data_IF_614187608463
#
_entry.id   IF_614187608463
#
_cell.length_a   1.000
_cell.length_b   1.000
_cell.length_c   1.000
_cell.angle_alpha   90.00
_cell.angle_beta   90.00
_cell.angle_gamma   90.00
#
_symmetry.space_group_name_H-M   'P 1'
#
loop_
_entity.id
_entity.type
_entity.pdbx_description
1 polymer ?
#
# COMPACT_ATOMS: atom_id res chain seq x y z
N UNK A 1 16.77 -33.26 17.15
CA UNK A 1 17.79 -32.32 16.47
C UNK A 1 17.52 -31.10 16.38
N UNK A 2 17.85 -30.19 17.75
CA UNK A 2 17.31 -28.69 17.86
C UNK A 2 18.07 -27.83 16.59
N UNK A 3 17.36 -27.72 15.21
CA UNK A 3 18.29 -26.78 14.48
C UNK A 3 18.78 -26.04 14.91
N UNK A 4 20.28 -25.69 15.23
CA UNK A 4 21.18 -24.21 15.36
C UNK A 4 20.48 -23.28 14.59
N UNK A 5 19.93 -22.11 15.44
CA UNK A 5 19.35 -20.75 14.81
C UNK A 5 20.52 -20.47 13.83
N UNK A 6 20.05 -19.89 12.66
CA UNK A 6 20.92 -19.41 11.39
C UNK A 6 21.68 -18.40 12.35
N UNK A 7 22.82 -18.32 11.97
CA UNK A 7 24.42 -17.40 12.38
C UNK A 7 23.50 -15.95 11.94
N UNK A 8 23.47 -14.90 12.11
CA UNK A 8 23.43 -13.93 11.65
C UNK A 8 24.65 -13.55 10.49
N UNK A 9 24.06 -12.79 9.58
CA UNK A 9 25.32 -12.29 8.33
C UNK A 9 25.14 -10.39 8.67
N UNK A 10 26.45 -10.40 8.77
CA UNK A 10 26.22 -8.40 8.50
C UNK A 10 25.73 -8.35 7.15
N UNK A 11 24.94 -7.21 7.08
CA UNK A 11 24.42 -6.78 6.13
C UNK A 11 25.17 -5.54 5.76
N UNK A 12 25.16 -4.78 4.41
CA UNK A 12 25.87 -3.83 3.47
C UNK A 12 25.52 -2.69 3.98
N UNK A 13 24.21 -2.58 4.71
CA UNK A 13 23.71 -1.91 5.01
C UNK A 13 24.31 -0.72 6.28
N UNK A 14 24.83 -2.22 7.14
CA UNK A 14 25.46 -1.80 8.49
C UNK A 14 26.84 -0.83 8.17
N UNK A 15 27.00 -1.07 7.39
CA UNK A 15 28.80 0.51 7.06
C UNK A 15 28.29 1.73 6.97
N UNK A 16 26.64 2.30 6.73
CA UNK A 16 26.58 3.57 7.38
C UNK A 16 25.75 3.98 8.30
N UNK A 17 25.89 5.47 8.31
CA UNK A 17 25.11 5.65 9.63
C UNK A 17 23.12 5.25 9.63
N UNK A 18 22.47 5.56 10.37
CA UNK A 18 21.15 5.29 10.70
C UNK A 18 20.39 6.14 9.64
N UNK A 19 20.57 6.90 9.74
CA UNK A 19 19.71 9.02 8.83
C UNK A 19 20.57 8.81 7.50
N UNK A 20 21.30 7.62 7.02
CA UNK A 20 21.65 7.21 5.53
C UNK A 20 21.20 5.89 5.04
N UNK A 21 20.32 5.42 5.95
CA UNK A 21 19.54 3.95 5.51
C UNK A 21 18.15 4.50 6.09
N UNK A 22 17.28 3.55 4.67
CA UNK A 22 16.47 3.54 3.91
C UNK A 22 15.30 1.91 4.05
N UNK A 23 14.90 1.53 4.45
CA UNK A 23 13.93 0.47 4.52
C UNK A 23 12.61 0.08 4.01
N UNK A 24 12.49 -0.17 3.43
CA UNK A 24 10.53 -0.05 2.66
C UNK A 24 10.78 -1.18 2.04
N UNK A 25 8.99 -1.63 2.69
CA UNK A 25 8.71 -3.09 2.58
C UNK A 25 7.38 -3.12 1.60
N UNK A 26 7.21 -3.20 0.50
CA UNK A 26 5.81 -3.14 -0.84
C UNK A 26 5.03 -4.65 -0.61
N UNK A 27 3.90 -5.14 -0.27
CA UNK A 27 3.04 -6.09 -0.48
C UNK A 27 2.57 -5.93 -1.67
N UNK A 28 2.38 -7.08 -2.56
CA UNK A 28 1.99 -7.57 -3.81
C UNK A 28 3.19 -6.95 -4.95
N UNK A 29 4.17 -7.16 -4.80
CA UNK A 29 5.39 -5.97 -5.70
C UNK A 29 5.61 -6.94 -6.57
N UNK A 30 5.27 -8.00 -7.18
CA UNK A 30 5.77 -8.92 -8.14
C UNK A 30 5.26 -8.55 -9.76
N UNK A 31 4.57 -7.57 -9.95
CA UNK A 31 4.26 -6.75 -10.97
C UNK A 31 3.15 -5.37 -10.84
N UNK A 32 2.61 -4.69 -11.81
CA UNK A 32 1.99 -3.76 -11.97
C UNK A 32 2.29 -2.93 -10.59
N UNK A 33 1.43 -2.09 -10.25
CA UNK A 33 1.58 -1.08 -9.07
C UNK A 33 2.76 -1.42 -8.44
N UNK A 34 2.61 -2.28 -7.37
CA UNK A 34 3.49 -2.66 -6.66
C UNK A 34 4.94 -2.45 -6.99
N UNK A 35 5.40 -3.35 -8.58
CA UNK A 35 6.78 -3.53 -8.87
C UNK A 35 6.58 -1.79 -9.22
N UNK A 36 5.96 -1.25 -9.65
CA UNK A 36 6.40 0.58 -10.17
C UNK A 36 6.60 1.25 -8.97
N UNK A 37 5.85 1.09 -7.38
CA UNK A 37 6.36 1.77 -6.49
C UNK A 37 8.06 1.21 -6.44
N UNK A 38 8.15 0.29 -6.16
CA UNK A 38 9.69 -0.29 -5.99
C UNK A 38 10.73 0.24 -6.74
N UNK A 39 10.52 0.46 -8.64
CA UNK A 39 10.83 1.04 -9.38
C UNK A 39 11.15 2.92 -9.18
N UNK A 40 10.25 3.07 -8.93
CA UNK A 40 10.36 4.68 -8.37
C UNK A 40 10.63 5.45 -7.40
N UNK A 41 10.63 3.97 -6.32
CA UNK A 41 12.08 4.17 -5.15
C UNK A 41 13.02 4.41 -5.19
N UNK A 42 13.58 3.33 -6.37
CA UNK A 42 15.32 3.30 -6.96
C UNK A 42 15.27 4.68 -7.27
N UNK A 43 14.24 5.14 -8.91
CA UNK A 43 14.95 6.40 -9.12
C UNK A 43 15.06 7.21 -8.21
N UNK A 44 13.69 7.53 -7.62
CA UNK A 44 13.88 9.08 -6.42
C UNK A 44 15.12 8.97 -5.12
N UNK A 45 15.41 7.67 -5.11
CA UNK A 45 16.17 7.85 -3.71
C UNK A 45 17.54 7.95 -4.99
N UNK A 46 17.77 7.28 -5.83
CA UNK A 46 19.07 7.29 -6.77
C UNK A 46 19.45 9.22 -7.19
N UNK A 47 18.05 9.84 -7.53
CA UNK A 47 17.89 11.84 -7.51
C UNK A 47 18.46 11.82 -6.43
N UNK A 48 17.88 11.43 -5.76
CA UNK A 48 17.58 12.41 -3.88
C UNK A 48 18.41 12.64 -3.05
N UNK A 49 18.83 11.28 -2.92
CA UNK A 49 19.31 10.66 -1.48
C UNK A 49 21.03 10.73 -1.45
N UNK A 50 21.20 11.11 -0.31
CA UNK A 50 23.18 11.15 -0.63
C UNK A 50 23.50 10.32 -1.62
N UNK A 51 24.82 10.57 -1.65
CA UNK A 51 25.69 9.52 -2.57
C UNK A 51 26.18 8.23 -1.90
N UNK A 52 26.19 8.17 -0.41
CA UNK A 52 26.84 7.46 0.36
C UNK A 52 24.92 6.48 1.20
N UNK A 53 23.97 7.23 0.96
CA UNK A 53 23.02 6.63 1.16
C UNK A 53 22.87 5.27 0.94
N UNK A 54 22.37 3.78 1.75
CA UNK A 54 21.88 3.13 1.26
C UNK A 54 19.88 2.52 1.33
N UNK A 55 19.71 2.07 0.47
CA UNK A 55 18.37 1.74 0.43
C UNK A 55 17.82 0.20 0.45
N UNK A 56 16.97 -0.42 1.27
CA UNK A 56 16.76 -1.95 0.95
C UNK A 56 15.04 -2.00 1.10
N UNK A 57 14.77 -2.08 -0.50
CA UNK A 57 13.43 -2.61 -0.84
C UNK A 57 13.14 -4.18 -0.95
N UNK A 58 11.75 -4.32 -0.07
CA UNK A 58 11.68 -5.05 0.67
C UNK A 58 10.30 -5.80 -0.03
N UNK A 59 10.31 -6.05 -1.57
CA UNK A 59 9.09 -6.47 -2.19
C UNK A 59 8.56 -8.27 -2.15
N UNK A 60 7.48 -7.73 -1.32
CA UNK A 60 6.18 -9.11 -0.81
C UNK A 60 5.55 -9.64 -2.09
N UNK A 61 6.07 -10.96 -2.46
CA UNK A 61 5.00 -11.87 -3.39
C UNK A 61 4.51 -13.26 -2.57
N UNK A 62 3.41 -13.41 -3.34
CA UNK A 62 3.18 -15.09 -3.22
C UNK A 62 3.35 -16.16 -3.10
N UNK A 63 4.87 -16.18 -3.51
CA UNK A 63 5.79 -17.28 -3.31
C UNK A 63 7.23 -17.13 -3.73
N UNK A 64 8.03 -18.13 -3.60
CA UNK A 64 9.04 -17.68 -3.58
C UNK A 64 9.88 -17.87 -4.94
N UNK A 65 9.16 -18.50 -5.61
CA UNK A 65 9.56 -18.22 -6.91
C UNK A 65 9.00 -16.85 -7.78
N UNK A 66 8.02 -16.32 -7.30
CA UNK A 66 7.85 -14.82 -7.44
C UNK A 66 8.35 -13.71 -7.42
N UNK A 67 8.99 -14.46 -5.96
CA UNK A 67 9.98 -13.13 -5.05
C UNK A 67 11.08 -13.43 -6.22
N UNK A 68 11.83 -14.77 -6.72
CA UNK A 68 13.16 -14.87 -7.44
C UNK A 68 13.01 -14.19 -8.83
N UNK A 69 12.00 -14.25 -9.51
CA UNK A 69 11.79 -13.08 -10.57
C UNK A 69 11.67 -11.52 -10.20
N UNK A 70 10.71 -11.05 -9.15
CA UNK A 70 11.19 -9.68 -8.83
C UNK A 70 12.39 -9.44 -8.56
N UNK A 71 13.38 -10.02 -7.59
CA UNK A 71 14.28 -9.74 -7.31
C UNK A 71 15.47 -9.46 -8.48
N UNK A 72 15.21 -10.06 -9.85
CA UNK A 72 15.66 -10.43 -10.73
C UNK A 72 15.26 -9.29 -11.82
N UNK A 73 14.16 -8.77 -11.64
CA UNK A 73 13.81 -7.62 -12.30
C UNK A 73 13.78 -6.18 -11.77
N UNK A 74 14.07 -6.07 -10.44
CA UNK A 74 14.22 -5.16 -10.02
C UNK A 74 16.10 -4.52 -9.76
N UNK A 75 16.68 -6.01 -9.78
CA UNK A 75 18.30 -5.28 -10.05
C UNK A 75 18.41 -5.30 -11.14
N UNK A 76 17.88 -5.75 -12.02
CA UNK A 76 18.54 -5.56 -13.56
C UNK A 76 18.08 -3.92 -13.56
N UNK A 77 16.61 -3.55 -13.42
CA UNK A 77 16.20 -1.98 -13.25
C UNK A 77 17.15 -1.13 -12.81
N UNK A 78 17.72 -1.46 -11.31
CA UNK A 78 18.82 -1.02 -11.17
C UNK A 78 20.20 -0.35 -11.95
N UNK A 79 20.21 -1.70 -12.51
CA UNK A 79 21.69 -1.99 -13.15
C UNK A 79 21.45 -0.52 -14.33
N UNK A 80 20.13 -0.92 -15.17
CA UNK A 80 19.99 -0.20 -16.18
C UNK A 80 19.77 1.41 -15.52
N UNK A 81 18.87 1.69 -14.53
CA UNK A 81 19.31 2.94 -13.58
C UNK A 81 19.79 3.78 -13.85
N UNK A 82 21.38 3.15 -13.25
CA UNK A 82 22.94 3.10 -12.71
C UNK A 82 23.64 3.78 -13.88
N UNK A 83 23.04 3.29 -15.03
CA UNK A 83 24.41 3.06 -16.04
C UNK A 83 23.36 4.13 -17.61
N UNK A 84 22.30 4.31 -17.07
CA UNK A 84 21.54 5.28 -18.22
C UNK A 84 21.54 6.82 -18.07
N UNK A 85 21.42 6.53 -16.82
CA UNK A 85 20.93 8.12 -15.97
C UNK A 85 21.64 9.27 -15.78
N UNK A 86 21.87 10.13 -16.77
CA UNK A 86 23.25 11.54 -17.16
C UNK A 86 22.74 12.51 -15.81
N UNK A 87 21.57 12.29 -15.31
CA UNK A 87 21.75 13.30 -14.16
C UNK A 87 22.60 12.75 -12.97
N UNK A 88 22.49 11.23 -12.63
CA UNK A 88 23.21 10.68 -11.77
C UNK A 88 24.60 10.74 -11.97
N UNK A 89 25.28 10.79 -13.45
CA UNK A 89 26.46 10.45 -13.84
C UNK A 89 26.85 11.66 -13.33
N UNK A 90 26.18 13.43 -13.79
CA UNK A 90 26.89 14.76 -13.51
C UNK A 90 26.89 15.11 -12.14
N UNK A 91 26.12 14.20 -11.21
CA UNK A 91 25.94 14.55 -9.66
C UNK A 91 27.09 13.97 -9.07
N UNK A 92 27.55 12.72 -9.44
CA UNK A 92 28.21 11.41 -8.72
C UNK A 92 29.98 11.96 -9.80
N UNK A 93 29.99 13.08 -10.38
CA UNK A 93 31.50 13.31 -10.59
C UNK A 93 31.57 13.39 -12.11
N UNK A 94 30.78 13.03 -12.69
CA UNK A 94 31.15 13.04 -14.44
C UNK A 94 31.48 11.69 -14.85
N UNK A 95 32.89 11.99 -15.15
CA UNK A 95 33.79 11.23 -15.74
C UNK A 95 34.66 9.91 -14.62
N UNK A 96 34.13 10.02 -13.52
CA UNK A 96 35.41 9.65 -12.38
C UNK A 96 33.39 8.36 -12.23
N UNK A 97 32.52 8.41 -12.54
CA UNK A 97 31.34 7.93 -11.79
C UNK A 97 31.45 6.35 -12.73
N UNK A 98 31.34 6.10 -11.40
CA UNK A 98 31.35 4.04 -11.79
C UNK A 98 29.63 3.26 -10.48
N UNK A 99 29.41 3.31 -11.85
CA UNK A 99 27.83 2.94 -11.65
C UNK A 99 27.80 1.32 -11.07
N UNK A 100 28.87 0.77 -10.32
CA UNK A 100 29.14 -0.16 -9.34
C UNK A 100 28.90 0.44 -8.23
N UNK A 101 29.23 1.19 -7.59
CA UNK A 101 29.11 1.88 -6.70
C UNK A 101 27.52 2.55 -6.11
N UNK A 102 26.99 2.71 -7.33
CA UNK A 102 25.51 3.31 -7.05
C UNK A 102 24.49 1.99 -7.08
N UNK A 103 24.88 0.93 -7.49
CA UNK A 103 24.31 -0.44 -7.72
C UNK A 103 24.47 -0.75 -5.69
N UNK A 104 26.00 -1.24 -5.48
CA UNK A 104 25.97 -1.25 -4.04
C UNK A 104 25.08 -0.73 -3.50
N UNK A 105 24.52 0.21 -3.63
CA UNK A 105 23.90 0.69 -2.04
C UNK A 105 21.73 0.48 -2.80
N UNK A 106 21.31 -0.13 -3.75
CA UNK A 106 20.37 -0.68 -3.70
C UNK A 106 20.13 -1.93 -3.41
N UNK A 107 19.53 -2.56 -2.46
CA UNK A 107 19.51 -3.68 -1.89
C UNK A 107 17.69 -3.89 -1.90
N UNK A 108 17.84 -5.55 -2.37
CA UNK A 108 16.25 -5.85 -3.04
C UNK A 108 16.44 -7.31 -2.17
N UNK A 109 15.35 -7.37 -1.09
CA UNK A 109 15.06 -8.11 -0.33
C UNK A 109 14.03 -9.09 -0.60
N UNK A 110 13.93 -9.99 -1.32
CA UNK A 110 12.31 -10.57 -1.08
C UNK A 110 11.65 -11.19 0.17
N UNK A 111 10.40 -11.44 0.21
CA UNK A 111 10.07 -12.43 1.43
C UNK A 111 8.56 -12.62 0.67
N UNK A 112 8.31 -14.27 0.17
CA UNK A 112 7.17 -14.60 0.05
C UNK A 112 5.84 -14.47 1.37
N UNK A 113 4.85 -14.22 0.85
CA UNK A 113 3.99 -13.85 1.49
C UNK A 113 2.66 -13.92 1.17
N UNK A 114 1.50 -14.79 1.79
CA UNK A 114 0.38 -14.88 1.33
C UNK A 114 -0.39 -14.33 2.48
N UNK A 115 -1.21 -13.00 2.27
CA UNK A 115 -2.29 -12.18 3.28
C UNK A 115 -3.25 -13.02 3.52
N UNK A 116 -3.64 -13.83 3.25
CA UNK A 116 -4.97 -14.88 3.37
C UNK A 116 -4.15 -15.91 4.46
N UNK A 117 -2.67 -16.25 4.60
CA UNK A 117 -2.30 -17.27 5.84
C UNK A 117 -2.12 -16.00 6.90
N UNK A 118 -2.99 -16.50 7.56
CA UNK A 118 -2.56 -15.31 9.51
C UNK A 118 -1.67 -16.24 9.63
N UNK A 119 -0.88 -17.84 10.24
CA UNK A 119 -0.21 -18.21 10.37
C UNK A 119 1.27 -17.55 9.70
N UNK A 120 1.41 -17.88 8.50
CA UNK A 120 2.21 -17.19 7.78
C UNK A 120 2.49 -15.65 8.12
N UNK A 121 1.92 -14.59 8.47
CA UNK A 121 1.99 -13.22 8.62
C UNK A 121 2.52 -13.28 10.17
N UNK A 122 2.17 -14.06 10.95
CA UNK A 122 2.56 -14.24 12.58
C UNK A 122 4.15 -14.49 12.14
N UNK A 123 4.50 -15.88 11.45
CA UNK A 123 5.38 -16.69 10.99
C UNK A 123 6.63 -15.17 10.70
N UNK A 124 6.02 -14.52 9.42
CA UNK A 124 7.19 -13.68 8.57
C UNK A 124 7.34 -12.35 9.50
N UNK A 125 6.60 -12.00 10.50
CA UNK A 125 6.87 -10.97 11.18
C UNK A 125 7.78 -10.96 11.90
N UNK A 126 7.48 -12.19 13.51
CA UNK A 126 8.28 -12.23 14.06
C UNK A 126 9.87 -12.49 13.40
N UNK A 127 10.15 -13.45 12.32
CA UNK A 127 11.47 -13.28 11.43
C UNK A 127 11.69 -11.83 11.63
N UNK A 128 10.95 -10.93 11.01
CA UNK A 128 11.24 -9.32 10.58
C UNK A 128 11.72 -8.94 12.08
N UNK A 129 10.95 -9.27 12.82
CA UNK A 129 11.02 -8.25 14.36
C UNK A 129 12.59 -8.79 15.41
N UNK A 130 12.56 -10.34 15.22
CA UNK A 130 13.38 -11.06 16.13
C UNK A 130 14.48 -11.56 15.40
N UNK A 131 14.59 -12.44 14.17
CA UNK A 131 14.74 -12.99 13.71
C UNK A 131 16.22 -12.07 12.55
N UNK A 132 16.08 -13.26 11.37
CA UNK A 132 17.05 -13.10 10.43
C UNK A 132 16.04 -13.57 8.83
N UNK A 133 16.27 -12.65 7.93
CA UNK A 133 15.54 -13.18 7.26
C UNK A 133 16.77 -13.09 5.31
N UNK A 134 16.47 -13.64 4.32
CA UNK A 134 17.14 -14.24 3.33
C UNK A 134 16.25 -14.18 1.82
N UNK A 135 16.83 -13.49 0.91
CA UNK A 135 16.15 -13.48 -0.25
C UNK A 135 16.07 -15.69 -0.39
N UNK A 136 15.27 -15.69 -1.57
CA UNK A 136 14.76 -17.00 -1.64
C UNK A 136 15.98 -17.93 -2.56
N UNK A 137 16.19 -19.33 -2.49
CA UNK A 137 17.36 -19.65 -2.81
C UNK A 137 17.19 -19.72 -4.42
N UNK A 138 18.30 -20.08 -5.58
CA UNK A 138 17.97 -19.70 -6.62
C UNK A 138 18.60 -18.36 -7.26
N UNK A 139 19.13 -17.66 -6.65
CA UNK A 139 20.06 -16.06 -7.09
C UNK A 139 21.31 -16.02 -7.13
N UNK A 140 22.34 -16.39 -8.36
CA UNK A 140 23.88 -16.52 -8.29
C UNK A 140 24.16 -15.62 -7.68
N UNK A 141 25.57 -15.44 -6.59
CA UNK A 141 26.06 -14.39 -5.89
C UNK A 141 24.99 -14.29 -4.81
N UNK A 142 24.01 -14.42 -4.23
CA UNK A 142 23.22 -13.66 -3.35
C UNK A 142 24.10 -13.66 -1.89
N UNK A 143 23.55 -12.29 -1.48
CA UNK A 143 24.76 -11.77 -0.33
C UNK A 143 23.55 -11.44 1.00
N UNK A 144 22.32 -11.63 0.41
CA UNK A 144 21.17 -11.05 1.32
C UNK A 144 20.69 -12.36 2.02
N UNK A 145 21.59 -13.40 2.63
CA UNK A 145 21.34 -14.49 3.54
C UNK A 145 21.01 -14.28 4.87
N UNK A 146 20.45 -14.57 5.93
CA UNK A 146 20.30 -14.43 7.37
C UNK A 146 21.02 -13.14 7.90
N UNK A 147 20.24 -12.17 7.23
CA UNK A 147 20.35 -10.44 7.54
C UNK A 147 19.31 -10.15 8.55
N UNK A 148 19.59 -9.17 9.46
CA UNK A 148 18.42 -8.89 10.70
C UNK A 148 18.17 -6.97 9.62
N UNK A 149 16.90 -7.04 9.63
CA UNK A 149 16.28 -6.25 9.58
C UNK A 149 16.25 -5.19 10.52
N UNK A 150 17.07 -3.86 10.25
CA UNK A 150 16.76 -3.19 11.87
C UNK A 150 15.62 -2.47 12.28
N UNK A 151 15.25 -1.79 11.13
CA UNK A 151 13.57 -1.49 11.87
C UNK A 151 13.08 -1.58 9.85
N UNK A 152 11.94 -0.60 10.09
CA UNK A 152 11.21 -0.34 8.78
C UNK A 152 10.48 1.15 9.21
N UNK A 153 11.28 1.69 7.93
CA UNK A 153 11.01 3.18 7.50
C UNK A 153 9.72 3.49 7.08
N UNK A 154 9.14 2.79 6.25
CA UNK A 154 7.68 2.50 5.18
C UNK A 154 7.30 1.23 4.99
N UNK A 155 6.59 0.50 4.91
CA UNK A 155 5.68 -0.41 4.60
C UNK A 155 4.74 0.27 3.53
N UNK A 156 4.26 -0.38 2.22
CA UNK A 156 2.91 -0.20 1.46
C UNK A 156 2.21 -1.61 1.66
N UNK A 157 1.10 -0.90 1.48
CA UNK A 157 -0.07 -2.46 1.29
C UNK A 157 -0.73 -2.24 0.36
N UNK A 158 0.62 -2.89 -0.49
CA UNK A 158 -0.38 -2.45 -1.98
C UNK A 158 -1.43 -3.84 -2.88
N UNK A 159 -0.90 -5.12 -2.06
CA UNK A 159 -1.69 -6.00 -2.66
C UNK A 159 -2.90 -6.11 -2.36
N UNK A 160 -3.54 -6.72 -3.61
CA UNK A 160 -4.78 -6.74 -3.68
C UNK A 160 -5.42 -7.82 -3.81
N UNK A 161 -7.03 -8.05 -3.68
CA UNK A 161 -7.53 -9.10 -4.75
C UNK A 161 -9.28 -8.81 -5.08
N UNK A 162 -9.20 -8.43 -6.51
CA UNK A 162 -10.34 -8.14 -6.94
C UNK A 162 -12.07 -9.22 -6.58
N UNK A 163 -11.71 -10.40 -6.39
CA UNK A 163 -13.35 -11.53 -6.74
C UNK A 163 -14.01 -11.23 -8.02
N UNK A 164 -12.87 -10.70 -9.36
CA UNK A 164 -14.07 -10.41 -10.67
C UNK A 164 -13.99 -11.67 -11.38
N UNK A 165 -15.33 -12.23 -11.82
CA UNK A 165 -15.60 -13.33 -13.34
C UNK A 165 -15.14 -12.54 -14.15
N UNK A 166 -15.34 -11.54 -14.77
CA UNK A 166 -15.87 -11.11 -15.90
C UNK A 166 -16.16 -9.39 -15.97
N UNK A 167 -16.87 -8.91 -17.47
CA UNK A 167 -17.78 -7.65 -17.07
C UNK A 167 -18.58 -7.69 -18.12
N UNK A 168 -19.98 -7.52 -17.91
CA UNK A 168 -20.85 -7.04 -18.39
C UNK A 168 -20.92 -5.99 -19.75
N UNK A 169 -20.61 -6.51 -20.60
CA UNK A 169 -20.35 -5.91 -22.27
C UNK A 169 -21.35 -4.58 -22.44
N UNK A 170 -22.55 -5.77 -22.78
CA UNK A 170 -24.15 -4.81 -22.49
C UNK A 170 -23.65 -3.45 -21.39
N UNK A 171 -24.13 -4.01 -19.93
CA UNK A 171 -23.54 -2.80 -19.03
C UNK A 171 -22.42 -1.77 -18.91
N UNK A 172 -21.36 -1.82 -20.08
CA UNK A 172 -20.49 -1.53 -20.14
C UNK A 172 -21.14 -0.45 -21.64
N UNK A 173 -21.44 -0.82 -22.58
CA UNK A 173 -22.00 0.22 -23.77
C UNK A 173 -23.09 0.77 -22.95
N UNK A 174 -24.09 0.15 -22.14
CA UNK A 174 -24.83 1.11 -21.44
C UNK A 174 -25.15 2.10 -20.92
N UNK A 175 -23.35 1.82 -19.46
CA UNK A 175 -22.62 3.09 -18.89
C UNK A 175 -22.44 3.93 -19.77
N UNK A 176 -21.90 3.60 -21.21
CA UNK A 176 -21.10 4.68 -21.71
C UNK A 176 -22.16 5.49 -22.19
N UNK A 177 -23.70 4.75 -23.12
CA UNK A 177 -24.26 5.71 -23.47
C UNK A 177 -25.38 6.59 -21.97
N UNK A 178 -24.99 6.57 -21.17
CA UNK A 178 -25.94 6.38 -20.16
C UNK A 178 -25.60 7.79 -19.24
N UNK A 179 -24.07 7.45 -18.78
CA UNK A 179 -23.24 8.24 -17.82
C UNK A 179 -22.32 9.10 -18.63
N UNK A 180 -22.14 8.64 -19.87
CA UNK A 180 -20.52 9.07 -20.75
C UNK A 180 -19.94 8.34 -20.38
N UNK A 181 -18.94 8.12 -21.56
CA UNK A 181 -16.90 7.92 -21.57
C UNK A 181 -16.44 7.81 -20.29
N UNK A 182 -16.51 8.90 -19.72
CA UNK A 182 -15.52 9.61 -18.88
C UNK A 182 -15.50 9.50 -17.94
N UNK A 183 -16.80 8.67 -17.26
CA UNK A 183 -17.54 8.33 -16.27
C UNK A 183 -17.22 6.69 -16.06
N UNK A 184 -17.76 6.28 -17.15
CA UNK A 184 -17.71 4.65 -17.04
C UNK A 184 -16.60 4.08 -17.20
N UNK A 185 -15.15 4.70 -17.50
CA UNK A 185 -13.85 4.09 -17.68
C UNK A 185 -13.43 4.70 -16.04
N UNK A 186 -13.71 5.69 -15.84
CA UNK A 186 -13.01 6.07 -14.11
C UNK A 186 -13.78 5.28 -13.02
N UNK A 187 -15.19 4.88 -13.54
CA UNK A 187 -15.74 4.87 -12.15
C UNK A 187 -16.86 3.77 -12.76
N UNK A 188 -16.16 2.16 -13.41
CA UNK A 188 -17.12 1.41 -14.03
C UNK A 188 -18.12 0.70 -13.04
N UNK A 189 -19.18 0.66 -13.09
CA UNK A 189 -20.27 -0.70 -12.62
C UNK A 189 -20.66 -1.48 -12.98
N UNK A 190 -19.89 -1.86 -14.19
CA UNK A 190 -20.37 -3.37 -15.37
C UNK A 190 -19.18 -4.50 -14.95
N UNK A 191 -18.37 -4.26 -13.83
CA UNK A 191 -17.43 -5.34 -13.31
C UNK A 191 -18.65 -6.48 -12.19
N UNK A 192 -18.56 -7.76 -12.97
CA UNK A 192 -19.03 -8.84 -12.32
C UNK A 192 -18.71 -9.23 -10.91
N UNK A 193 -18.62 -9.47 -10.11
CA UNK A 193 -18.32 -10.11 -9.23
C UNK A 193 -18.94 -11.63 -8.66
N UNK A 194 -18.08 -12.46 -8.41
CA UNK A 194 -18.58 -13.60 -7.51
C UNK A 194 -18.73 -13.75 -5.98
N UNK A 195 -19.39 -14.04 -5.19
CA UNK A 195 -19.24 -13.70 -4.13
C UNK A 195 -17.94 -14.25 -3.50
N UNK A 196 -17.44 -13.47 -2.67
CA UNK A 196 -16.00 -13.89 -1.94
C UNK A 196 -16.08 -15.15 -1.10
N UNK A 197 -14.98 -16.05 -1.46
CA UNK A 197 -14.41 -17.60 -1.22
C UNK A 197 -14.39 -17.36 0.31
N UNK A 198 -14.97 -18.26 1.50
CA UNK A 198 -14.76 -18.55 2.44
C UNK A 198 -13.28 -19.47 2.56
N UNK A 199 -12.32 -18.55 3.21
CA UNK A 199 -10.85 -18.98 3.71
C UNK A 199 -11.00 -20.45 4.85
N UNK A 200 -11.93 -20.53 5.01
CA UNK A 200 -12.24 -21.46 5.86
C UNK A 200 -12.14 -23.06 5.70
N UNK A 201 -13.04 -22.71 4.16
CA UNK A 201 -13.71 -24.13 3.05
C UNK A 201 -12.33 -24.69 2.20
N UNK A 202 -10.96 -23.65 2.73
CA UNK A 202 -9.91 -23.97 1.84
C UNK A 202 -8.73 -25.09 2.90
N UNK A 203 -8.65 -25.85 2.26
CA UNK A 203 -8.11 -27.14 3.50
C UNK A 203 -6.07 -26.65 3.73
N UNK A 204 -6.06 -25.88 2.40
CA UNK A 204 -4.80 -24.92 2.43
C UNK A 204 -4.47 -24.33 3.49
N UNK A 205 -5.48 -23.52 4.55
CA UNK A 205 -5.51 -22.49 5.10
C UNK A 205 -5.70 -23.12 6.97
N UNK A 206 -6.37 -24.16 6.59
CA UNK A 206 -6.18 -25.08 8.35
C UNK A 206 -7.24 -24.45 8.84
N UNK A 207 -8.03 -23.64 9.04
CA UNK A 207 -8.42 -22.73 9.46
C UNK A 207 -9.79 -23.21 10.84
N UNK A 208 -10.40 -23.00 11.30
CA UNK A 208 -11.91 -23.60 12.39
C UNK A 208 -12.63 -23.38 11.29
N UNK A 209 -13.95 -24.22 11.45
CA UNK A 209 -14.86 -23.54 10.78
C UNK A 209 -15.79 -22.24 11.26
N UNK A 210 -15.54 -21.55 12.34
CA UNK A 210 -16.41 -20.72 12.64
C UNK A 210 -14.71 -20.01 13.41
N UNK A 211 -14.69 -18.01 13.84
CA UNK A 211 -15.54 -17.19 12.42
C UNK A 211 -14.92 -17.36 11.21
N UNK A 212 -15.74 -17.21 10.37
CA UNK A 212 -15.49 -17.28 8.94
C UNK A 212 -14.52 -15.72 8.45
N UNK A 213 -13.67 -15.91 7.40
CA UNK A 213 -12.75 -15.07 6.99
C UNK A 213 -13.17 -14.87 5.54
N UNK A 214 -13.39 -13.99 5.29
CA UNK A 214 -13.70 -13.91 3.40
C UNK A 214 -12.69 -13.26 2.63
N UNK A 215 -12.13 -14.10 1.96
CA UNK A 215 -10.91 -14.25 0.77
C UNK A 215 -10.56 -13.06 0.64
N UNK A 216 -11.49 -11.71 -0.08
CA UNK A 216 -10.93 -10.62 -0.59
C UNK A 216 -10.97 -9.65 0.48
N UNK A 217 -11.87 -9.64 1.45
CA UNK A 217 -11.31 -8.60 2.67
C UNK A 217 -10.45 -9.11 3.06
N UNK A 218 -9.97 -10.25 3.32
CA UNK A 218 -8.59 -10.91 4.05
C UNK A 218 -7.33 -9.99 2.99
N UNK A 219 -7.36 -10.69 1.66
CA UNK A 219 -6.03 -10.38 1.34
C UNK A 219 -5.48 -8.69 0.87
N UNK A 220 -7.08 -7.93 0.78
CA UNK A 220 -7.26 -6.59 0.92
C UNK A 220 -7.03 -5.42 2.25
N UNK A 221 -7.83 -5.86 3.13
CA UNK A 221 -7.66 -5.45 4.31
C UNK A 221 -7.14 -6.02 5.66
N UNK A 222 -7.60 -7.26 6.58
CA UNK A 222 -7.68 -7.86 7.23
C UNK A 222 -5.95 -8.55 7.29
N UNK A 223 -5.72 -9.11 6.54
CA UNK A 223 -4.49 -9.59 6.51
C UNK A 223 -3.12 -8.48 6.95
N UNK A 224 -3.52 -7.34 6.04
CA UNK A 224 -2.14 -5.92 6.11
C UNK A 224 -2.94 -5.45 7.42
N UNK A 225 -3.92 -5.24 7.78
CA UNK A 225 -3.98 -5.19 9.59
C UNK A 225 -3.40 -5.78 10.78
N UNK A 226 -3.40 -7.18 10.57
CA UNK A 226 -3.06 -8.42 11.42
C UNK A 226 -1.43 -7.76 11.43
N UNK A 227 -1.00 -7.71 9.83
CA UNK A 227 0.49 -7.30 9.34
C UNK A 227 1.21 -6.29 10.34
N UNK A 228 0.66 -5.38 10.50
CA UNK A 228 0.61 -4.01 10.67
C UNK A 228 0.86 -3.85 12.05
N UNK A 229 0.03 -4.49 13.02
CA UNK A 229 0.45 -4.80 14.62
C UNK A 229 1.60 -6.05 14.53
N UNK A 230 1.10 -7.13 13.97
CA UNK A 230 2.92 -7.64 14.33
C UNK A 230 4.50 -7.07 13.64
N UNK A 231 4.69 -5.97 12.43
CA UNK A 231 5.29 -5.58 12.49
C UNK A 231 5.61 -4.13 13.25
N UNK A 232 5.03 -3.68 14.42
CA UNK A 232 4.98 -2.83 15.25
C UNK A 232 6.67 -2.81 16.32
N UNK A 233 7.31 -3.68 16.14
CA UNK A 233 8.49 -3.80 17.22
C UNK A 233 9.75 -3.17 15.66
N UNK A 234 9.57 -2.95 14.37
CA UNK A 234 10.40 -2.40 13.69
C UNK A 234 9.86 -1.75 13.00
N UNK A 235 8.53 -1.03 13.07
CA UNK A 235 7.92 0.06 12.70
C UNK A 235 7.54 1.51 13.50
N UNK A 236 7.57 0.87 15.03
CA UNK A 236 7.87 2.46 15.89
C UNK A 236 9.54 2.52 15.86
N UNK A 237 9.35 3.79 17.18
CA UNK A 237 10.46 4.32 17.03
C UNK A 237 10.73 4.33 18.62
N UNK A 238 11.77 4.60 18.97
CA UNK A 238 12.18 5.25 20.81
C UNK A 238 12.10 6.82 20.06
N UNK A 239 11.85 7.22 21.17
CA UNK A 239 11.57 9.27 21.27
C UNK A 239 13.44 9.73 20.85
N UNK A 240 14.35 8.58 21.46
CA UNK A 240 15.33 8.88 21.74
C UNK A 240 16.37 8.93 20.26
N UNK A 241 15.69 8.16 18.95
CA UNK A 241 15.82 8.33 18.01
C UNK A 241 15.75 9.29 17.12
N UNK A 242 17.29 9.76 16.35
CA UNK A 242 17.03 10.51 15.33
C UNK A 242 16.30 10.32 13.85
N UNK A 243 16.39 9.49 13.68
CA UNK A 243 14.93 8.75 12.84
C UNK A 243 13.93 9.56 12.32
N UNK A 244 13.14 9.51 11.46
CA UNK A 244 11.67 9.94 11.84
C UNK A 244 10.95 8.41 12.22
N UNK A 245 9.33 8.78 12.44
CA UNK A 245 8.32 7.95 12.73
C UNK A 245 8.26 7.16 11.37
N UNK A 246 7.95 5.57 12.13
CA UNK A 246 7.96 4.33 10.99
C UNK A 246 6.92 5.11 9.92
N UNK A 247 6.21 4.69 8.77
CA UNK A 247 5.52 5.33 7.82
C UNK A 247 4.24 3.93 7.63
N UNK A 248 2.85 3.64 7.97
CA UNK A 248 2.64 2.74 7.12
C UNK A 248 1.43 3.30 5.81
N UNK A 249 1.25 2.95 4.53
CA UNK A 249 0.83 3.63 3.74
C UNK A 249 -0.11 2.11 2.84
N UNK A 250 -1.62 2.95 3.21
CA UNK A 250 -2.58 1.82 2.77
C UNK A 250 -2.96 2.27 1.37
N UNK A 251 -2.92 1.27 0.29
CA UNK A 251 -3.69 1.26 -1.03
C UNK A 251 -4.55 1.13 -1.09
N UNK A 252 -5.56 2.31 -1.12
CA UNK A 252 -6.79 2.48 -1.42
C UNK A 252 -7.28 2.23 -2.88
N UNK A 253 -8.14 2.47 -3.74
CA UNK A 253 -8.66 2.24 -5.07
C UNK A 253 -9.88 3.83 -4.87
N UNK A 254 -10.09 4.62 -6.39
CA UNK A 254 -11.17 5.66 -6.80
C UNK A 254 -12.20 4.97 -6.66
N UNK A 255 -12.89 3.52 -6.14
CA UNK A 255 -13.93 3.24 -6.46
C UNK A 255 -14.34 3.00 -4.86
N UNK A 256 -13.64 3.31 -4.28
CA UNK A 256 -13.85 3.58 -2.89
C UNK A 256 -15.16 4.53 -2.48
N UNK A 257 -16.33 4.12 -2.96
CA UNK A 257 -17.47 4.76 -2.93
C UNK A 257 -18.12 4.37 -1.53
N UNK A 258 -19.35 5.59 -1.15
CA UNK A 258 -20.03 4.87 0.12
C UNK A 258 -20.69 4.09 0.19
N UNK A 259 -21.48 3.74 -1.42
CA UNK A 259 -22.66 2.76 -1.18
C UNK A 259 -22.30 1.78 -1.44
N UNK A 260 -20.81 1.03 -1.29
CA UNK A 260 -20.57 -0.11 -1.46
C UNK A 260 -19.79 -0.90 -0.45
N UNK A 261 -20.22 -0.10 0.79
CA UNK A 261 -19.89 -0.43 2.52
C UNK A 261 -20.83 -0.32 3.21
N UNK A 262 -20.90 -1.76 4.07
CA UNK A 262 -22.04 -1.86 5.22
C UNK A 262 -21.04 -2.21 6.33
N UNK A 263 -21.53 -1.62 7.65
CA UNK A 263 -20.87 -2.19 8.38
C UNK A 263 -21.62 -3.22 9.18
N UNK A 264 -22.86 -3.61 8.23
CA UNK A 264 -23.45 -4.87 9.00
C UNK A 264 -22.62 -6.16 8.19
N UNK A 265 -22.17 -6.00 6.73
CA UNK A 265 -21.75 -6.90 6.44
C UNK A 265 -19.88 -6.45 6.00
N UNK A 266 -19.37 -6.44 7.35
CA UNK A 266 -17.51 -5.59 7.39
C UNK A 266 -16.65 -6.62 6.80
N UNK A 267 -16.89 -7.65 5.97
CA UNK A 267 -16.05 -8.75 5.21
C UNK A 267 -16.55 -8.76 4.51
N UNK A 268 -17.77 -8.22 3.84
CA UNK A 268 -18.62 -8.73 2.35
C UNK A 268 -18.52 -9.73 2.05
N UNK A 269 -19.19 -10.74 2.96
CA UNK A 269 -19.64 -12.09 2.42
C UNK A 269 -20.80 -12.01 1.83
N UNK A 270 -21.54 -11.47 1.37
CA UNK A 270 -22.78 -11.37 0.63
C UNK A 270 -23.19 -10.00 -0.62
N UNK A 271 -22.29 -8.82 -0.78
CA UNK A 271 -21.49 -7.93 -1.41
C UNK A 271 -20.65 -8.48 -2.62
N UNK A 272 -21.48 -7.78 -3.89
CA UNK A 272 -21.06 -8.19 -4.89
C UNK A 272 -19.87 -7.03 -5.24
N UNK A 273 -19.78 -6.07 -4.21
CA UNK A 273 -18.79 -5.32 -4.41
C UNK A 273 -17.14 -5.42 -3.30
N UNK A 274 -17.31 -6.80 -2.87
CA UNK A 274 -16.90 -6.76 -2.30
C UNK A 274 -14.69 -6.50 -2.21
N UNK A 275 -14.55 -5.88 -3.24
CA UNK A 275 -13.55 -5.26 -3.32
C UNK A 275 -13.76 -3.23 -3.40
N UNK A 276 -14.23 -3.11 -3.56
CA UNK A 276 -14.88 -1.55 -3.27
C UNK A 276 -15.10 -1.67 -1.66
N UNK A 277 -16.01 -2.51 -1.02
CA UNK A 277 -16.51 -2.11 0.35
C UNK A 277 -15.31 -2.28 0.91
N UNK A 278 -14.12 -3.16 0.62
CA UNK A 278 -12.60 -3.05 1.35
C UNK A 278 -11.86 -1.92 1.11
N UNK A 279 -12.05 -1.30 -0.18
CA UNK A 279 -11.18 -0.25 0.09
C UNK A 279 -12.01 0.90 0.68
N UNK A 280 -13.64 0.93 0.82
CA UNK A 280 -14.01 1.47 1.26
C UNK A 280 -13.40 1.51 3.06
N UNK A 281 -13.70 0.45 3.51
CA UNK A 281 -13.18 -0.03 4.81
C UNK A 281 -11.79 0.74 5.68
N UNK A 282 -10.62 0.72 4.39
CA UNK A 282 -9.28 1.20 4.02
C UNK A 282 -9.81 2.87 4.26
N UNK A 283 -10.33 3.32 3.52
CA UNK A 283 -10.40 4.86 3.85
C UNK A 283 -10.77 5.17 5.07
N UNK A 284 -12.20 4.52 5.61
CA UNK A 284 -12.86 5.25 6.80
C UNK A 284 -11.52 4.60 7.89
N UNK A 285 -11.02 3.85 7.72
CA UNK A 285 -10.21 3.31 9.30
C UNK A 285 -8.67 4.50 8.92
N UNK A 286 -8.42 4.59 7.74
CA UNK A 286 -7.28 5.77 7.86
C UNK A 286 -7.22 6.80 8.16
N UNK A 287 -8.78 7.56 7.54
CA UNK A 287 -9.06 8.90 8.17
C UNK A 287 -9.59 9.30 8.98
N UNK A 288 -10.01 8.01 10.36
CA UNK A 288 -10.65 8.07 11.41
C UNK A 288 -9.92 7.77 12.07
N UNK A 289 -8.57 6.91 12.05
CA UNK A 289 -7.89 6.35 13.51
C UNK A 289 -7.28 7.73 14.70
N UNK A 290 -7.14 8.87 14.34
CA UNK A 290 -6.69 9.81 15.06
C UNK A 290 -7.80 10.40 15.80
N UNK A 291 -9.38 9.97 15.17
CA UNK A 291 -10.53 10.88 16.09
C UNK A 291 -10.91 10.22 17.11
N UNK A 292 -11.34 10.84 18.31
CA UNK A 292 -11.92 10.51 19.48
C UNK A 292 -12.71 9.73 19.55
N UNK A 293 -13.34 8.99 19.20
CA UNK A 293 -14.20 7.89 18.67
C UNK A 293 -13.35 6.61 18.25
N UNK A 294 -12.29 6.51 17.81
CA UNK A 294 -11.76 5.61 16.88
C UNK A 294 -10.43 5.19 17.67
N UNK A 295 -9.85 6.64 18.37
CA UNK A 295 -8.88 6.51 19.43
C UNK A 295 -8.87 5.42 19.95
N UNK A 296 -9.89 4.79 20.86
CA UNK A 296 -9.51 3.93 21.97
C UNK A 296 -8.91 2.38 21.65
N UNK A 297 -9.46 2.49 19.93
CA UNK A 297 -9.41 0.86 19.43
C UNK A 297 -7.73 1.34 18.48
N UNK A 298 -7.90 2.46 17.85
CA UNK A 298 -6.47 2.22 17.10
C UNK A 298 -5.47 2.62 17.79
N UNK A 299 -5.34 3.05 19.22
CA UNK A 299 -4.41 3.55 20.26
C UNK A 299 -3.77 2.08 20.74
N UNK A 300 -4.80 1.08 21.05
CA UNK A 300 -4.58 -0.48 21.77
C UNK A 300 -4.20 -1.21 20.11
N UNK A 301 -4.79 -0.61 19.06
CA UNK A 301 -3.60 -1.62 17.72
C UNK A 301 -2.87 -1.01 17.40
N UNK A 302 -1.74 0.17 17.96
CA UNK A 302 -1.00 0.74 17.79
C UNK A 302 0.21 0.20 19.09
N UNK A 303 -0.24 -0.43 20.11
CA UNK A 303 0.67 -0.39 21.52
C UNK A 303 1.19 -2.34 21.49
N UNK A 304 2.53 -2.23 21.64
CA UNK A 304 2.83 -3.33 22.32
C UNK A 304 2.20 -4.26 23.04
N UNK A 305 2.36 -5.29 23.00
CA UNK A 305 1.16 -5.90 24.39
C UNK A 305 1.59 -5.67 25.51
N UNK A 306 1.00 -5.99 26.67
CA UNK A 306 0.70 -5.90 27.85
C UNK A 306 2.46 -6.00 28.72
N UNK A 307 3.01 -6.90 27.94
CA UNK A 307 4.56 -6.98 28.80
C UNK A 307 5.49 -5.80 28.50
N UNK A 308 5.06 -5.03 27.69
CA UNK A 308 6.05 -3.87 27.38
C UNK A 308 5.41 -2.40 28.08
N UNK A 309 4.91 -2.13 29.01
CA UNK A 309 4.45 -0.84 29.75
C UNK A 309 5.24 0.05 29.46
N UNK A 310 6.46 -0.32 30.31
CA UNK A 310 7.41 0.76 30.30
C UNK A 310 8.35 0.87 28.93
N UNK A 311 8.67 0.01 27.64
CA UNK A 311 9.08 0.74 26.57
C UNK A 311 7.56 1.12 26.09
N UNK A 312 6.71 1.25 25.93
CA UNK A 312 5.63 1.69 25.15
C UNK A 312 5.55 3.51 25.88
N UNK A 313 5.69 3.89 26.80
CA UNK A 313 5.34 5.31 27.21
C UNK A 313 6.51 5.85 26.26
N UNK A 314 8.08 5.15 25.86
CA UNK A 314 9.35 6.31 25.37
C UNK A 314 8.79 5.88 23.93
N UNK A 315 7.99 4.81 23.19
CA UNK A 315 8.09 4.83 21.81
C UNK A 315 7.39 5.69 20.96
N UNK A 316 7.13 5.70 19.90
CA UNK A 316 6.62 6.29 18.90
C UNK A 316 5.89 5.83 17.99
N UNK A 317 4.42 5.50 18.11
CA UNK A 317 3.74 4.34 16.99
C UNK A 317 4.11 4.61 15.32
N UNK A 318 3.98 4.38 14.39
CA UNK A 318 4.37 4.81 13.22
C UNK A 318 3.11 5.86 12.97
N UNK A 319 3.33 6.70 11.75
CA UNK A 319 2.30 7.17 11.22
C UNK A 319 1.77 6.29 9.70
N UNK A 320 -0.02 6.20 10.16
CA UNK A 320 -1.04 5.82 8.75
C UNK A 320 -1.17 6.88 7.69
N UNK A 321 -0.81 6.36 6.83
CA UNK A 321 -0.96 7.48 5.63
C UNK A 321 -1.97 6.79 4.32
N UNK A 322 -3.11 7.16 3.80
CA UNK A 322 -3.85 6.51 3.02
C UNK A 322 -3.28 7.64 1.65
N UNK A 323 -3.29 5.73 0.61
CA UNK A 323 -3.13 6.39 -0.64
C UNK A 323 -3.81 5.37 -2.03
N UNK A 324 -3.83 6.42 -3.44
CA UNK A 324 -4.53 5.05 -4.31
C UNK A 324 -3.63 5.53 -5.51
N UNK A 325 -3.67 4.29 -6.31
CA UNK A 325 -3.03 4.46 -7.63
C UNK A 325 -3.34 4.92 -8.73
N UNK A 326 -4.63 6.07 -8.63
CA UNK A 326 -5.29 6.14 -9.85
C UNK A 326 -5.87 5.08 -10.37
N UNK A 327 -5.74 4.79 -11.75
CA UNK A 327 -6.47 4.17 -13.01
C UNK A 327 -5.23 3.59 -13.78
N UNK A 328 -4.64 2.51 -13.02
CA UNK A 328 -3.59 1.91 -14.12
C UNK A 328 -4.10 0.40 -15.29
N UNK A 329 -3.80 0.04 -16.12
CA UNK A 329 -3.50 -0.97 -17.02
C UNK A 329 -2.85 -2.26 -15.94
N UNK A 330 -3.84 -2.99 -15.54
CA UNK A 330 -3.96 -4.24 -14.90
C UNK A 330 -4.90 -5.06 -15.13
N UNK A 331 -4.03 -6.43 -14.83
CA UNK A 331 -4.55 -7.37 -14.95
C UNK A 331 -5.78 -7.91 -13.97
N UNK A 332 -5.84 -6.85 -12.85
CA UNK A 332 -6.72 -6.82 -11.42
C UNK A 332 -8.21 -6.33 -12.79
N UNK A 333 -8.21 -5.77 -13.58
CA UNK A 333 -9.03 -5.74 -14.50
C UNK A 333 -9.60 -6.81 -15.45
N UNK A 334 -10.73 -7.61 -15.15
CA UNK A 334 -11.12 -8.55 -15.55
C UNK A 334 -11.10 -8.93 -17.27
N UNK A 335 -10.25 -8.59 -17.94
CA UNK A 335 -10.74 -8.77 -19.53
C UNK A 335 -9.40 -9.34 -19.93
N UNK A 336 -10.19 -10.78 -21.25
CA UNK A 336 -9.48 -11.56 -22.01
C UNK A 336 -8.28 -10.68 -22.50
N UNK A 337 -7.57 -11.71 -22.70
CA UNK A 337 -5.94 -10.97 -22.92
C UNK A 337 -5.96 -9.83 -24.34
N UNK A 338 -6.97 -10.63 -25.40
CA UNK A 338 -6.90 -10.13 -26.95
C UNK A 338 -7.55 -8.78 -26.62
N UNK A 339 -8.31 -8.41 -25.97
CA UNK A 339 -9.06 -7.16 -25.60
C UNK A 339 -8.10 -6.35 -24.98
N UNK A 340 -7.40 -6.61 -23.88
CA UNK A 340 -6.61 -5.66 -23.11
C UNK A 340 -5.72 -4.64 -23.95
N UNK A 341 -5.37 -3.98 -25.12
CA UNK A 341 -5.28 -3.06 -25.81
C UNK A 341 -6.50 -2.21 -25.86
N UNK A 342 -7.59 -2.72 -25.97
CA UNK A 342 -8.44 -1.59 -26.20
C UNK A 342 -9.35 -1.02 -24.44
N UNK A 343 -8.54 -1.63 -23.46
CA UNK A 343 -8.56 -0.94 -21.97
C UNK A 343 -7.41 -0.07 -21.93
N UNK A 344 -6.28 -0.42 -22.54
CA UNK A 344 -5.37 0.51 -22.32
C UNK A 344 -4.67 1.61 -23.08
N UNK A 345 -6.04 1.48 -24.26
CA UNK A 345 -6.47 2.94 -25.25
C UNK A 345 -7.71 3.10 -24.56
N UNK A 346 -8.36 3.12 -24.20
CA UNK A 346 -9.64 3.64 -22.74
C UNK A 346 -8.88 4.57 -21.97
N UNK A 347 -7.91 3.87 -21.41
CA UNK A 347 -7.08 4.46 -20.62
C UNK A 347 -6.14 6.03 -21.07
N UNK A 348 -5.58 5.69 -22.25
CA UNK A 348 -4.86 6.69 -22.41
C UNK A 348 -5.83 7.79 -23.21
N UNK A 349 -6.89 7.48 -23.95
CA UNK A 349 -8.32 8.42 -24.01
C UNK A 349 -8.86 9.25 -22.46
N UNK A 350 -9.15 8.52 -21.76
CA UNK A 350 -9.37 9.39 -20.89
C UNK A 350 -8.15 10.22 -20.07
N UNK A 351 -7.03 10.06 -20.28
CA UNK A 351 -5.51 11.19 -20.22
C UNK A 351 -6.13 12.05 -21.10
N UNK A 352 -5.67 11.79 -22.31
CA UNK A 352 -6.03 12.92 -23.30
C UNK A 352 -7.55 13.81 -23.12
N UNK A 353 -8.24 12.85 -22.74
CA UNK A 353 -9.58 13.96 -22.53
C UNK A 353 -9.32 14.91 -21.00
N UNK A 354 -7.99 14.63 -20.35
CA UNK A 354 -7.88 15.58 -19.11
C UNK A 354 -8.15 15.03 -17.76
N UNK A 355 -8.05 13.41 -17.52
CA UNK A 355 -8.51 12.57 -16.48
C UNK A 355 -7.48 12.70 -15.82
N UNK A 356 -7.25 13.03 -14.77
CA UNK A 356 -5.57 13.12 -14.13
C UNK A 356 -5.44 11.61 -13.18
N UNK A 357 -6.47 10.94 -13.42
CA UNK A 357 -6.20 9.58 -12.35
C UNK A 357 -5.79 8.74 -13.66
N UNK A 358 -6.15 8.64 -14.36
CA UNK A 358 -5.70 8.29 -15.82
C UNK A 358 -3.84 8.03 -15.87
N UNK A 359 -3.61 7.13 -15.46
CA UNK A 359 -2.15 7.41 -15.31
C UNK A 359 -1.29 6.68 -16.24
N UNK A 360 -2.46 4.92 -16.66
CA UNK A 360 -2.02 4.44 -17.59
C UNK A 360 -1.05 3.11 -17.44
N UNK A 361 -0.36 2.81 -16.51
CA UNK A 361 1.11 1.98 -15.75
C UNK A 361 1.02 1.99 -14.39
N UNK A 362 1.93 0.94 -14.25
CA UNK A 362 2.51 0.91 -12.70
C UNK A 362 3.23 1.56 -11.89
N UNK A 363 4.33 2.13 -13.13
CA UNK A 363 5.42 3.15 -12.48
C UNK A 363 4.71 4.38 -12.42
N UNK A 364 3.75 5.19 -12.97
CA UNK A 364 2.98 6.13 -12.55
C UNK A 364 1.96 6.24 -11.60
N UNK A 365 1.44 4.95 -11.46
CA UNK A 365 0.29 4.45 -10.44
C UNK A 365 0.81 4.17 -9.09
N UNK A 366 2.16 4.25 -8.98
CA UNK A 366 3.25 4.22 -7.82
C UNK A 366 3.24 5.54 -7.14
N UNK A 367 2.62 6.60 -7.64
CA UNK A 367 3.36 8.06 -7.86
C UNK A 367 3.13 8.77 -6.03
N UNK A 368 1.66 8.31 -5.89
CA UNK A 368 1.39 8.42 -4.62
C UNK A 368 2.49 8.14 -3.68
N UNK A 369 2.44 6.14 -3.35
CA UNK A 369 2.73 5.75 -2.30
C UNK A 369 4.52 5.98 -2.12
N UNK A 370 5.03 6.34 -3.22
CA UNK A 370 6.64 6.60 -3.54
C UNK A 370 6.85 7.69 -2.92
N UNK A 371 5.89 8.89 -3.00
CA UNK A 371 5.72 10.71 -2.76
C UNK A 371 5.74 10.31 -1.04
N UNK A 372 4.96 9.47 -0.41
CA UNK A 372 5.04 9.38 0.71
C UNK A 372 6.13 8.84 1.17
N UNK A 373 6.78 7.48 1.27
CA UNK A 373 7.91 7.28 1.55
C UNK A 373 9.04 8.40 1.51
N UNK A 374 9.06 9.27 0.55
CA UNK A 374 10.88 9.47 -0.22
C UNK A 374 10.47 11.12 0.51
N UNK A 375 9.09 11.26 1.23
CA UNK A 375 9.24 13.21 1.62
C UNK A 375 9.50 13.11 3.08
N UNK A 376 10.47 14.62 2.93
CA UNK A 376 10.37 15.04 4.46
C UNK A 376 8.90 15.06 5.54
N UNK A 377 9.12 14.51 6.81
CA UNK A 377 8.58 14.64 7.66
C UNK A 377 7.80 15.93 7.85
N UNK A 378 8.38 16.74 7.96
CA UNK A 378 7.77 17.43 8.32
C UNK A 378 7.41 18.59 7.12
N UNK A 379 7.58 17.98 6.26
CA UNK A 379 6.52 18.51 4.75
C UNK A 379 5.18 17.69 5.11
N UNK A 380 5.17 16.52 5.47
CA UNK A 380 3.87 15.80 5.70
C UNK A 380 3.01 16.41 6.44
N UNK A 381 3.75 16.52 7.65
CA UNK A 381 2.95 17.24 8.95
C UNK A 381 2.20 18.62 8.84
N UNK A 382 3.26 19.62 7.61
CA UNK A 382 2.58 20.85 7.68
C UNK A 382 1.14 20.27 6.88
N UNK A 383 1.11 19.68 5.92
CA UNK A 383 -0.31 19.23 4.90
C UNK A 383 -0.71 18.65 5.79
N UNK A 384 -0.90 18.09 6.58
CA UNK A 384 -1.82 17.12 7.34
C UNK A 384 -1.97 15.87 6.85
N UNK A 385 -0.71 15.29 6.31
CA UNK A 385 -1.03 14.28 4.94
C UNK A 385 -1.78 13.01 5.43
N UNK A 386 -2.14 12.77 6.90
CA UNK A 386 -2.87 11.60 7.54
C UNK A 386 -4.31 11.94 7.21
N UNK A 387 -5.09 13.02 7.53
CA UNK A 387 -6.38 13.06 7.24
C UNK A 387 -6.60 13.09 5.25
N UNK A 388 -5.40 13.12 4.24
CA UNK A 388 -6.02 13.35 2.95
C UNK A 388 -5.85 11.47 2.25
N UNK A 389 -6.32 11.58 1.43
CA UNK A 389 -6.16 10.65 0.75
C UNK A 389 -5.67 10.99 -0.81
N UNK A 390 -4.02 10.53 -0.75
CA UNK A 390 -3.23 10.70 -2.17
C UNK A 390 -3.19 10.19 -3.09
N UNK A 391 -3.36 10.35 -4.72
CA UNK A 391 -3.85 9.83 -5.73
C UNK A 391 -2.83 10.12 -6.22
N UNK A 392 -2.32 8.78 -7.16
CA UNK A 392 -1.44 9.18 -8.39
C UNK A 392 -1.86 9.44 -9.45
N UNK A 393 -1.51 10.36 -9.49
CA UNK A 393 -2.12 11.29 -11.38
C UNK A 393 -1.02 11.96 -11.72
N UNK A 394 -1.46 12.17 -12.91
CA UNK A 394 -0.65 12.83 -14.39
C UNK A 394 -1.40 14.05 -14.51
N UNK A 395 -0.77 14.93 -15.31
CA UNK A 395 -0.66 16.39 -15.81
C UNK A 395 -0.65 16.17 -17.65
N UNK A 396 -1.37 16.93 -18.52
CA UNK A 396 -1.19 17.03 -19.53
C UNK A 396 -0.23 16.58 -20.58
N UNK A 397 1.37 16.74 -19.56
CA UNK A 397 2.65 16.72 -20.11
C UNK A 397 2.90 15.56 -19.56
N UNK A 398 1.97 14.50 -18.81
CA UNK A 398 2.23 12.78 -18.59
C UNK A 398 3.13 12.71 -17.55
N UNK A 399 3.31 14.24 -16.56
CA UNK A 399 4.26 14.03 -15.43
C UNK A 399 3.43 13.32 -14.12
N UNK A 400 3.67 12.86 -13.73
CA UNK A 400 3.24 12.29 -12.42
C UNK A 400 3.31 13.27 -11.15
N UNK A 401 2.24 13.12 -10.62
CA UNK A 401 1.91 13.88 -9.35
C UNK A 401 1.10 12.85 -8.22
N UNK A 402 1.12 13.81 -6.81
CA UNK A 402 0.91 13.03 -5.56
C UNK A 402 -0.16 14.45 -5.42
N UNK A 403 -1.15 14.17 -5.77
CA UNK A 403 -2.76 14.36 -5.83
C UNK A 403 -3.97 14.62 -4.82
N UNK A 404 -4.72 15.15 -3.77
CA UNK A 404 -5.59 14.88 -2.97
C UNK A 404 -6.75 14.65 -3.56
N UNK A 405 -7.55 13.79 -2.95
CA UNK A 405 -9.00 13.00 -3.57
C UNK A 405 -9.60 13.08 -2.60
N UNK A 406 -11.13 13.56 -2.89
CA UNK A 406 -11.77 13.53 -2.21
C UNK A 406 -12.46 12.19 -2.51
N UNK A 407 -12.84 11.93 -0.61
CA UNK A 407 -13.50 10.97 -0.23
C UNK A 407 -14.94 11.62 0.18
N UNK A 408 -15.90 10.71 -0.15
CA UNK A 408 -17.28 10.96 -0.05
C UNK A 408 -17.78 10.59 1.59
N UNK A 409 -18.46 11.78 2.14
CA UNK A 409 -18.68 11.62 3.60
C UNK A 409 -17.24 12.32 4.60
N UNK A 410 -16.14 12.48 3.81
CA UNK A 410 -15.34 13.05 4.65
C UNK A 410 -14.62 14.45 3.87
N UNK A 411 -14.47 14.20 2.36
CA UNK A 411 -14.04 16.09 2.00
C UNK A 411 -12.48 14.99 1.13
N UNK A 412 -11.79 16.26 1.22
CA UNK A 412 -10.22 16.25 1.03
C UNK A 412 -9.14 16.20 2.59
N UNK A 413 -10.27 16.73 3.24
CA UNK A 413 -8.77 16.82 4.52
C UNK A 413 -9.70 16.75 6.19
N UNK A 414 -11.17 15.94 5.61
CA UNK A 414 -11.82 16.24 7.18
C UNK A 414 -12.44 17.50 7.38
N UNK A 415 -12.51 18.66 6.75
CA UNK A 415 -12.90 19.85 6.71
C UNK A 415 -13.79 20.15 5.73
N UNK A 416 -15.12 21.15 6.03
CA UNK A 416 -16.01 21.50 5.57
C UNK A 416 -15.65 22.63 4.42
N UNK A 417 -15.14 22.34 3.54
CA UNK A 417 -14.36 23.77 2.60
C UNK A 417 -14.80 23.36 1.25
N UNK A 418 -15.32 24.71 0.51
CA UNK A 418 -16.15 24.46 -0.70
C UNK A 418 -14.85 24.88 -1.83
N UNK A 419 -15.19 23.98 -2.53
CA UNK A 419 -14.05 23.14 -3.86
C UNK A 419 -14.10 24.35 -4.24
N UNK A 420 -15.19 25.05 -5.03
CA UNK A 420 -14.97 26.75 -5.52
C UNK A 420 -13.83 27.84 -4.99
N UNK A 421 -13.18 27.80 -3.66
CA UNK A 421 -12.48 28.86 -3.33
C UNK A 421 -10.96 28.70 -3.64
N UNK A 422 -10.36 27.57 -4.44
CA UNK A 422 -9.31 26.99 -4.97
C UNK A 422 -8.42 27.93 -5.61
N UNK A 423 -6.88 28.24 -5.18
CA UNK A 423 -5.81 28.52 -6.35
C UNK A 423 -5.42 27.96 -7.16
N UNK A 424 -5.44 26.34 -7.24
CA UNK A 424 -4.44 25.50 -7.65
C UNK A 424 -5.27 25.43 -9.16
N UNK A 425 -4.22 25.09 -10.21
CA UNK A 425 -4.71 25.39 -11.65
C UNK A 425 -4.30 23.95 -12.23
N UNK A 426 -4.73 23.57 -13.53
CA UNK A 426 -4.42 22.29 -14.01
C UNK A 426 -4.97 21.19 -13.00
N UNK A 427 -4.05 20.08 -13.58
CA UNK A 427 -4.44 18.54 -12.95
C UNK A 427 -4.55 18.74 -11.53
N UNK A 428 -3.85 19.84 -10.63
CA UNK A 428 -3.89 19.65 -8.75
C UNK A 428 -5.02 20.46 -9.17
N UNK A 429 -6.15 21.40 -9.55
CA UNK A 429 -7.46 21.62 -8.74
C UNK A 429 -8.03 20.54 -8.58
N UNK A 430 -8.80 20.97 -7.37
CA UNK A 430 -9.59 19.63 -6.53
C UNK A 430 -10.98 19.56 -7.37
N UNK A 431 -11.18 20.17 -7.98
CA UNK A 431 -12.33 20.00 -9.53
C UNK A 431 -11.91 18.98 -10.71
N UNK A 432 -10.44 19.06 -10.61
CA UNK A 432 -10.20 18.30 -11.82
C UNK A 432 -10.14 17.09 -11.22
N UNK A 433 -10.73 15.94 -11.94
CA UNK A 433 -11.09 14.35 -11.75
C UNK A 433 -11.73 13.94 -9.99
N UNK A 434 -12.35 15.23 -9.58
CA UNK A 434 -13.96 15.27 -9.19
C UNK A 434 -14.70 14.21 -9.86
N UNK A 435 -15.77 13.06 -9.10
CA UNK A 435 -16.71 12.58 -9.59
C UNK A 435 -18.27 13.34 -9.85
N UNK A 436 -18.46 13.35 -10.66
CA UNK A 436 -19.46 14.93 -11.64
C UNK A 436 -20.85 14.89 -10.56
N UNK A 437 -21.29 13.19 -9.84
CA UNK A 437 -21.97 12.97 -8.51
C UNK A 437 -21.61 13.72 -7.11
N UNK A 438 -20.50 14.61 -7.48
CA UNK A 438 -19.72 14.31 -6.16
C UNK A 438 -20.47 15.94 -5.50
N UNK A 439 -20.85 15.70 -3.98
CA UNK A 439 -20.92 17.14 -3.42
C UNK A 439 -20.35 17.72 -2.68
N UNK A 440 -19.72 18.77 -1.96
CA UNK A 440 -19.58 19.60 -0.69
C UNK A 440 -19.86 18.28 0.25
N UNK A 441 -18.87 17.90 0.99
CA UNK A 441 -19.55 17.47 2.25
C UNK A 441 -20.38 18.05 3.52
N UNK A 442 -20.92 18.08 3.82
CA UNK A 442 -21.96 18.60 5.20
C UNK A 442 -20.68 18.40 6.58
N UNK A 443 -21.17 18.77 7.56
CA UNK A 443 -20.74 18.92 8.93
C UNK A 443 -20.94 17.59 9.59
N UNK A 444 -22.40 17.67 9.13
CA UNK A 444 -23.31 16.03 9.51
C UNK A 444 -22.43 14.89 9.12
N UNK A 445 -22.18 14.93 7.84
CA UNK A 445 -21.40 13.58 7.09
C UNK A 445 -20.13 13.52 7.81
N UNK A 446 -19.59 14.54 7.64
CA UNK A 446 -18.03 14.33 8.49
C UNK A 446 -18.48 13.76 10.16
N UNK A 447 -19.44 13.77 11.19
CA UNK A 447 -19.77 13.17 12.10
C UNK A 447 -20.31 11.97 11.79
N UNK A 448 -21.27 11.26 10.91
CA UNK A 448 -21.68 10.14 10.66
C UNK A 448 -20.23 9.84 9.80
N UNK A 449 -19.34 9.85 9.28
CA UNK A 449 -18.28 9.47 8.80
C UNK A 449 -17.28 8.85 10.26
N UNK A 450 -17.25 10.23 10.97
CA UNK A 450 -16.44 9.66 12.18
C UNK A 450 -16.46 8.86 13.12
N UNK A 451 -18.26 8.66 13.30
CA UNK A 451 -18.78 7.53 14.06
C UNK A 451 -19.06 6.30 13.41
N UNK A 452 -19.27 6.73 12.34
CA UNK A 452 -19.07 4.77 11.12
C UNK A 452 -17.12 4.48 11.30
N UNK A 453 -16.34 5.57 11.25
CA UNK A 453 -15.45 5.05 12.03
C UNK A 453 -14.70 4.09 13.05
N UNK A 454 -15.63 4.57 13.96
CA UNK A 454 -15.23 4.31 15.55
C UNK A 454 -15.71 2.92 15.42
N UNK A 455 -16.86 2.83 15.02
CA UNK A 455 -17.66 1.17 14.89
C UNK A 455 -16.42 0.20 14.14
N UNK A 456 -16.09 0.86 12.71
CA UNK A 456 -15.45 -0.02 11.80
C UNK A 456 -13.90 -0.52 12.72
N UNK A 457 -13.64 0.28 13.77
CA UNK A 457 -12.59 0.30 14.22
C UNK A 457 -12.68 -0.93 14.97
N UNK A 458 -13.78 -0.32 16.30
CA UNK A 458 -14.06 -1.68 17.26
C UNK A 458 -14.45 -3.20 16.91
N UNK A 459 -14.92 -3.05 15.57
CA UNK A 459 -15.35 -4.68 14.85
C UNK A 459 -13.94 -5.29 14.41
N UNK A 460 -12.96 -4.33 13.82
CA UNK A 460 -11.79 -4.61 13.20
C UNK A 460 -10.92 -5.51 14.09
N UNK A 461 -11.05 -4.42 15.06
CA UNK A 461 -9.82 -5.04 16.29
C UNK A 461 -10.23 -5.96 17.45
N UNK A 462 -12.07 -6.24 17.54
CA UNK A 462 -12.33 -7.45 17.77
C UNK A 462 -12.30 -8.66 16.97
N UNK A 463 -12.24 -8.82 15.71
CA UNK A 463 -11.87 -9.76 15.21
C UNK A 463 -10.24 -10.11 14.85
N UNK A 464 -9.13 -9.38 15.06
CA UNK A 464 -7.90 -9.19 15.27
C UNK A 464 -7.81 -9.99 16.45
N UNK A 465 -8.10 -9.35 17.37
CA UNK A 465 -7.67 -10.38 18.90
C UNK A 465 -8.67 -11.77 18.99
N UNK A 466 -10.04 -11.98 18.45
CA UNK A 466 -10.19 -13.11 18.32
C UNK A 466 -9.92 -14.41 17.59
N UNK A 467 -9.25 -13.74 16.51
CA UNK A 467 -8.42 -14.58 15.80
C UNK A 467 -6.83 -14.71 16.12
N UNK A 468 -6.29 -13.76 17.06
CA UNK A 468 -4.87 -13.93 17.58
C UNK A 468 -5.32 -15.11 19.02
N UNK A 469 -6.50 -15.08 19.24
CA UNK A 469 -6.88 -16.40 20.51
C UNK A 469 -6.85 -17.51 19.28
N UNK A 470 -7.46 -17.76 18.75
CA UNK A 470 -7.47 -18.71 17.69
C UNK A 470 -6.51 -19.71 17.76
N UNK A 471 -5.90 -18.71 16.99
CA UNK A 471 -4.29 -18.87 16.39
C UNK A 471 -3.18 -19.49 17.50
N UNK A 472 -3.24 -18.82 18.88
CA UNK A 472 -2.64 -19.64 19.67
C UNK A 472 -2.97 -20.52 20.67
N UNK A 473 -4.47 -20.70 20.36
CA UNK A 473 -4.54 -22.06 21.07
C UNK A 473 -4.37 -23.42 19.85
N UNK A 474 -4.57 -23.06 18.80
CA UNK A 474 -3.81 -24.15 17.71
C UNK A 474 -2.64 -24.66 17.86
N UNK A 475 -1.56 -23.67 18.37
CA UNK A 475 -0.25 -23.72 18.24
C UNK A 475 0.14 -24.24 19.93
N UNK A 476 -0.73 -24.41 20.92
CA UNK A 476 -0.25 -25.26 21.76
C UNK A 476 -1.00 -26.74 22.23
#
# INVERSE_FOLDING_TARGET
MVSAAPIPQAAPWESVPANEQLFAMITGANSGIGLGVCQRLVDEFLATRSLTAHICIIPTTRSATKSLECVRTLREYVVNAAQTSQALRARAGGDSYKWQDTVARVHILSLPLDLCDLQEIYAIADKICYGTVSNPAGLEGEYLTNVRIPRLDSVVFNAAYGGWSGLSYFGAIWSILSKGFMETITYPTFKTAEPTRILNEDARYNYPDKPLLAEVFTACVFGHYVLTHQLLPVLSRSRTETVPPGRVIWTSSVEAHAPTFSIGDLQSFTSPTAYESSKRLTDILLLTYRKPGSTPYSSAFLTMGEESEKADADTIPPNMYLTHPGIVASTLFPLPWFIFWAYELALLIGKWMGSPWHVTDGYKGGKSAAWIIMQEQDALDNDDAQDIKWGSAVNSKDESLAKPTEVEGWGFDGTVTKVKNEPSKGAMCQTVGRRYTAKDVTSEELVEFEALGAQCWREMESLRLRWEDILAEDSS
#
